data_IF_411269739295
#
_entry.id   IF_411269739295
#
_cell.length_a   1.000
_cell.length_b   1.000
_cell.length_c   1.000
_cell.angle_alpha   90.00
_cell.angle_beta   90.00
_cell.angle_gamma   90.00
#
_symmetry.space_group_name_H-M   'P 1'
#
loop_
_entity.id
_entity.type
_entity.pdbx_description
1 polymer ?
#
# COMPACT_ATOMS: atom_id res chain seq x y z
N UNK A 1 -22.02 13.15 4.36
CA UNK A 1 -20.65 13.48 4.21
C UNK A 1 -20.37 13.89 2.85
N UNK A 2 -20.69 14.72 2.53
CA UNK A 2 -20.72 15.61 0.88
C UNK A 2 -18.76 15.64 0.39
N UNK A 3 -17.89 14.44 -0.12
CA UNK A 3 -16.72 14.91 -0.20
C UNK A 3 -16.31 15.29 -1.46
N UNK A 4 -15.35 16.56 -1.51
CA UNK A 4 -15.60 18.07 -2.82
C UNK A 4 -15.13 16.95 -3.72
N UNK A 5 -14.59 15.83 -3.87
CA UNK A 5 -14.28 15.55 -5.31
C UNK A 5 -15.01 14.10 -5.73
N UNK A 6 -16.57 14.56 -5.55
CA UNK A 6 -17.48 13.36 -6.30
C UNK A 6 -16.88 11.89 -5.03
N UNK A 7 -16.03 11.31 -4.32
CA UNK A 7 -15.33 10.06 -4.06
C UNK A 7 -16.56 9.74 -3.60
N UNK A 8 -17.54 9.00 -3.63
CA UNK A 8 -17.92 8.09 -2.98
C UNK A 8 -17.33 6.82 -2.07
N UNK A 9 -17.20 7.11 -0.87
CA UNK A 9 -16.86 6.13 -0.27
C UNK A 9 -17.52 4.88 -0.29
N UNK A 10 -17.35 3.68 -0.99
CA UNK A 10 -17.77 2.27 -0.45
C UNK A 10 -17.88 2.09 0.53
N UNK A 11 -18.94 1.44 1.40
CA UNK A 11 -18.56 0.84 2.63
C UNK A 11 -17.60 -0.77 2.22
N UNK A 12 -16.75 -1.00 2.97
CA UNK A 12 -16.43 -2.45 2.84
C UNK A 12 -16.92 -3.20 3.86
N UNK A 13 -17.86 -4.64 3.58
CA UNK A 13 -18.77 -5.31 4.21
C UNK A 13 -18.23 -6.76 3.96
N UNK A 14 -18.81 -7.37 4.43
CA UNK A 14 -18.75 -8.92 3.77
C UNK A 14 -17.24 -9.45 3.76
N UNK A 15 -16.84 -10.05 2.77
CA UNK A 15 -15.65 -11.00 2.59
C UNK A 15 -14.38 -10.06 2.97
N UNK A 16 -14.79 -8.55 2.25
CA UNK A 16 -13.28 -7.57 2.19
C UNK A 16 -13.50 -7.68 4.06
N UNK A 17 -14.13 -6.89 4.41
CA UNK A 17 -14.44 -6.03 5.96
C UNK A 17 -13.94 -7.74 7.02
N UNK A 18 -13.67 -9.04 6.32
CA UNK A 18 -13.13 -10.14 6.98
C UNK A 18 -11.79 -10.45 6.52
N UNK A 19 -11.56 -10.19 5.67
CA UNK A 19 -9.66 -9.71 5.17
C UNK A 19 -9.02 -9.00 5.83
N UNK A 20 -9.42 -7.51 6.36
CA UNK A 20 -9.17 -6.44 6.70
C UNK A 20 -8.95 -6.40 8.36
N UNK A 21 -10.42 -7.34 9.34
CA UNK A 21 -10.12 -7.60 10.35
C UNK A 21 -8.78 -8.66 10.55
N UNK A 22 -9.07 -9.84 9.53
CA UNK A 22 -7.80 -10.68 9.64
C UNK A 22 -6.48 -10.52 9.91
N UNK A 23 -6.06 -9.53 9.28
CA UNK A 23 -4.83 -8.57 8.91
C UNK A 23 -4.77 -7.99 9.79
N UNK A 24 -5.78 -6.90 10.40
CA UNK A 24 -5.75 -6.28 11.53
C UNK A 24 -5.05 -7.23 12.95
N UNK A 25 -5.57 -8.18 13.07
CA UNK A 25 -4.98 -9.55 13.89
C UNK A 25 -4.19 -9.67 14.29
N UNK A 26 -3.09 -9.68 13.10
CA UNK A 26 -2.03 -10.32 12.65
C UNK A 26 -0.80 -9.36 12.48
N UNK A 27 -1.55 -8.32 12.77
CA UNK A 27 -0.06 -6.93 12.40
C UNK A 27 0.21 -6.94 10.75
N UNK A 28 -0.77 -7.90 10.29
CA UNK A 28 0.19 -7.22 8.46
C UNK A 28 -1.29 -6.11 8.36
N UNK A 29 -0.55 -5.88 6.91
CA UNK A 29 -0.82 -4.66 6.34
C UNK A 29 -1.97 -5.28 4.72
N UNK A 30 -3.28 -5.13 4.63
CA UNK A 30 -3.68 -5.16 3.16
C UNK A 30 -3.21 -4.14 2.75
N UNK A 31 -2.42 -4.58 1.09
CA UNK A 31 -2.52 -3.65 -0.04
C UNK A 31 -2.57 -3.76 -1.36
N UNK A 32 -3.17 -3.00 -2.47
CA UNK A 32 -2.98 -3.19 -3.53
C UNK A 32 -2.13 -3.90 -3.90
N UNK A 33 -1.78 -4.76 -5.32
CA UNK A 33 -1.26 -4.90 -6.00
C UNK A 33 -0.29 -3.44 -6.65
N UNK A 34 -0.86 -3.00 -7.00
CA UNK A 34 -0.21 -1.69 -7.69
C UNK A 34 0.29 -0.74 -6.25
N UNK A 35 0.16 -0.60 -5.07
CA UNK A 35 0.95 -0.16 -4.15
C UNK A 35 2.22 -1.12 -3.78
N UNK A 36 1.91 -2.05 -3.89
CA UNK A 36 3.31 -3.20 -3.80
C UNK A 36 4.13 -2.84 -4.61
N UNK A 37 3.87 -3.08 -5.96
CA UNK A 37 4.67 -2.90 -7.11
C UNK A 37 5.13 -1.50 -7.20
N UNK A 38 4.72 -0.58 -6.99
CA UNK A 38 4.98 0.77 -6.61
C UNK A 38 5.92 0.88 -5.36
N UNK A 39 5.78 0.58 -4.48
CA UNK A 39 6.91 0.50 -3.11
C UNK A 39 8.31 -0.43 -3.68
N UNK A 40 7.95 -1.49 -4.48
CA UNK A 40 9.67 -1.92 -4.75
C UNK A 40 10.29 -1.23 -6.14
N UNK A 41 9.60 -0.71 -6.61
CA UNK A 41 10.36 0.12 -7.57
C UNK A 41 10.94 1.42 -6.95
N UNK A 42 10.66 1.81 -5.49
CA UNK A 42 11.53 3.11 -4.83
C UNK A 42 12.62 1.82 -4.65
N UNK A 43 11.95 1.15 -3.53
CA UNK A 43 13.46 0.64 -3.16
C UNK A 43 14.29 0.32 -3.76
N UNK A 44 14.00 -0.63 -4.98
CA UNK A 44 14.98 -0.91 -5.81
C UNK A 44 15.76 0.63 -6.42
N UNK A 45 15.31 1.42 -6.73
CA UNK A 45 15.44 2.88 -6.95
C UNK A 45 16.28 3.53 -6.19
N UNK A 46 16.18 3.75 -4.60
CA UNK A 46 16.77 4.03 -3.28
C UNK A 46 18.35 2.85 -3.06
N UNK A 47 18.02 1.76 -3.65
CA UNK A 47 19.22 0.89 -3.15
C UNK A 47 20.35 0.51 -4.78
N UNK A 48 19.78 1.04 -5.35
CA UNK A 48 20.56 1.75 -6.66
C UNK A 48 21.54 3.11 -6.19
N UNK A 49 20.68 3.69 -5.85
CA UNK A 49 21.20 5.18 -5.55
C UNK A 49 22.40 5.24 -4.28
N UNK A 50 22.05 4.21 -3.53
CA UNK A 50 23.10 4.31 -2.49
C UNK A 50 23.54 2.90 -3.15
N UNK A 51 24.28 2.19 -3.43
CA UNK A 51 25.06 1.25 -4.29
C UNK A 51 25.85 2.45 -5.07
N UNK A 52 25.73 2.80 -6.11
CA UNK A 52 26.25 4.42 -6.69
C UNK A 52 26.87 5.38 -5.57
N UNK A 53 26.19 5.40 -5.04
CA UNK A 53 27.20 6.54 -3.97
C UNK A 53 28.59 5.98 -2.77
N UNK A 54 28.29 4.74 -2.31
CA UNK A 54 29.16 4.10 -2.28
C UNK A 54 30.70 3.68 -2.70
N UNK A 55 29.94 3.45 -4.08
CA UNK A 55 31.08 3.43 -5.35
C UNK A 55 32.14 4.59 -5.52
N UNK A 56 31.55 5.76 -5.37
CA UNK A 56 32.74 7.21 -5.18
C UNK A 56 33.57 7.16 -4.16
#
# INVERSE_FOLDING_TARGET
MKYPFHTQSKPVVGEEARKLIEAIEAGQSVTNERALALAKRIADRRNQAQANAQSK
#
